data_IF_411185765151
#
_entry.id   IF_411185765151
#
_cell.length_a   1.000
_cell.length_b   1.000
_cell.length_c   1.000
_cell.angle_alpha   90.00
_cell.angle_beta   90.00
_cell.angle_gamma   90.00
#
_symmetry.space_group_name_H-M   'P 1'
#
loop_
_entity.id
_entity.type
_entity.pdbx_description
1 polymer ?
#
# COMPACT_ATOMS: atom_id res chain seq x y z
N UNK A 1 -1.54 -11.21 14.33
CA UNK A 1 -1.22 -10.38 13.51
C UNK A 1 -1.77 -8.75 13.26
N UNK A 2 0.06 -8.24 13.15
CA UNK A 2 -0.23 -7.09 13.40
C UNK A 2 -1.38 -5.98 12.06
N UNK A 3 -1.56 -4.70 12.45
CA UNK A 3 -2.16 -4.39 11.87
C UNK A 3 -1.31 -3.75 10.23
N UNK A 4 -0.26 -3.77 9.94
CA UNK A 4 0.23 -3.98 8.86
C UNK A 4 0.69 -5.03 8.15
N UNK A 5 0.76 -5.96 8.78
CA UNK A 5 0.55 -7.21 7.74
C UNK A 5 -0.46 -7.71 7.81
N UNK A 6 -1.77 -7.80 8.19
CA UNK A 6 -3.53 -7.88 7.57
C UNK A 6 -3.64 -6.64 6.65
N UNK A 7 -2.50 -5.20 6.93
CA UNK A 7 -3.55 -4.52 5.28
C UNK A 7 -2.21 -4.71 4.31
N UNK A 8 -1.41 -5.69 4.14
CA UNK A 8 -0.13 -6.48 2.78
C UNK A 8 -0.89 -7.04 2.94
N UNK A 9 -1.26 -8.17 3.64
CA UNK A 9 -2.20 -9.25 3.08
C UNK A 9 -3.34 -9.09 2.09
N UNK A 10 -3.99 -8.20 2.34
CA UNK A 10 -5.57 -7.48 1.48
C UNK A 10 -4.81 -7.09 0.64
N UNK A 11 -3.55 -6.01 0.11
CA UNK A 11 -3.15 -5.24 -0.71
C UNK A 11 -2.69 -6.34 -1.81
N UNK A 12 -2.04 -7.75 -1.33
CA UNK A 12 -1.07 -8.61 -2.45
C UNK A 12 -2.40 -9.53 -2.96
N UNK A 13 -3.69 -9.17 -2.65
CA UNK A 13 -5.22 -10.05 -3.00
C UNK A 13 -6.24 -9.24 -4.09
N UNK A 14 -5.89 -7.71 -3.03
CA UNK A 14 -7.18 -6.88 -3.81
C UNK A 14 -6.36 -6.02 -3.83
N UNK A 15 -6.56 -5.17 -5.06
CA UNK A 15 -6.45 -3.49 -5.33
C UNK A 15 -7.60 -2.86 -4.94
N UNK A 16 -6.91 -2.00 -3.21
CA UNK A 16 -8.20 -1.26 -2.55
C UNK A 16 -7.16 0.13 -1.96
N UNK A 17 -8.81 1.04 -3.08
CA UNK A 17 -7.99 2.34 -2.66
C UNK A 17 -8.25 2.65 -1.19
N UNK A 18 -7.87 4.02 -0.47
CA UNK A 18 -7.21 4.39 0.52
C UNK A 18 -8.43 4.61 1.61
N UNK A 19 -9.74 4.90 0.92
CA UNK A 19 -10.96 4.81 1.67
C UNK A 19 -11.41 3.48 1.95
N UNK A 20 -11.30 2.66 0.78
CA UNK A 20 -11.60 1.24 1.23
C UNK A 20 -11.01 0.17 2.02
N UNK A 21 -9.41 0.91 1.91
CA UNK A 21 -8.57 -0.19 2.79
C UNK A 21 -9.01 0.14 4.34
N UNK A 22 -8.78 1.99 4.58
CA UNK A 22 -9.12 2.22 5.91
C UNK A 22 -10.57 1.99 6.44
N UNK A 23 -11.69 1.60 5.63
CA UNK A 23 -12.95 1.10 5.74
C UNK A 23 -12.83 -0.06 6.56
N UNK A 24 -11.64 -0.93 6.55
CA UNK A 24 -11.49 -2.37 7.22
C UNK A 24 -10.80 -2.56 8.65
N UNK A 25 -10.29 -1.26 8.96
CA UNK A 25 -9.87 -0.82 9.96
C UNK A 25 -10.91 0.66 10.99
N UNK A 26 -12.19 0.50 10.65
CA UNK A 26 -13.12 1.51 11.06
C UNK A 26 -13.02 1.24 12.48
N UNK A 27 -12.70 0.38 13.47
CA UNK A 27 -12.79 -0.24 15.00
C UNK A 27 -11.44 0.57 15.17
N UNK A 28 -10.91 0.87 14.84
CA UNK A 28 -9.20 1.57 15.29
C UNK A 28 -8.60 2.87 14.92
N UNK A 29 -8.70 3.91 16.08
CA UNK A 29 -8.21 5.21 15.88
C UNK A 29 -9.61 5.87 15.40
N UNK A 30 -10.83 6.09 16.60
CA UNK A 30 -11.83 6.89 16.39
C UNK A 30 -11.68 8.28 16.11
N UNK A 31 -12.71 9.35 15.24
CA UNK A 31 -12.33 10.41 14.69
C UNK A 31 -11.37 10.81 14.04
N UNK A 32 -11.24 9.61 13.39
CA UNK A 32 -10.39 9.57 11.88
C UNK A 32 -11.18 9.11 10.63
N UNK A 33 -11.07 9.56 9.78
CA UNK A 33 -11.94 9.76 8.22
C UNK A 33 -10.82 8.07 7.51
N UNK A 34 -11.93 7.40 7.60
CA UNK A 34 -11.07 6.36 6.25
C UNK A 34 -10.35 6.50 5.56
N UNK A 35 -10.20 7.59 4.79
CA UNK A 35 -9.44 7.81 3.89
C UNK A 35 -7.74 8.15 4.29
N UNK A 36 -8.00 8.74 5.60
CA UNK A 36 -6.32 9.25 6.19
C UNK A 36 -6.31 7.71 6.58
N UNK A 37 -6.83 6.82 7.24
CA UNK A 37 -6.74 5.65 8.01
C UNK A 37 -5.43 5.33 6.64
N UNK A 38 -6.63 4.62 5.56
CA UNK A 38 -6.06 4.12 4.43
C UNK A 38 -4.87 4.62 3.92
N UNK A 39 -4.75 6.04 3.78
CA UNK A 39 -3.41 6.37 3.59
C UNK A 39 -2.37 6.20 4.15
N UNK A 40 -2.60 6.60 5.52
CA UNK A 40 -1.59 6.67 6.80
C UNK A 40 -0.94 4.86 6.77
N UNK A 41 -1.80 3.75 6.70
CA UNK A 41 -1.38 2.62 6.67
C UNK A 41 -0.66 2.29 5.36
N UNK A 42 -0.83 2.62 4.40
CA UNK A 42 -0.21 2.57 2.76
C UNK A 42 1.34 3.07 2.85
N UNK A 43 1.15 4.46 3.57
CA UNK A 43 2.40 5.18 3.72
C UNK A 43 3.57 4.09 4.77
N UNK A 44 2.74 4.01 6.15
CA UNK A 44 3.51 3.10 6.95
C UNK A 44 4.04 1.90 6.00
N UNK A 45 3.70 0.88 5.25
CA UNK A 45 4.27 0.03 4.39
C UNK A 45 5.04 0.70 3.99
N UNK A 46 4.83 1.54 2.83
CA UNK A 46 5.82 2.43 1.76
C UNK A 46 6.92 2.36 2.72
N UNK A 47 6.95 3.00 3.96
CA UNK A 47 8.16 2.95 4.06
C UNK A 47 9.21 1.75 4.76
N UNK A 48 8.18 0.74 5.34
CA UNK A 48 8.42 -0.54 5.56
C UNK A 48 9.27 -1.20 4.39
N UNK A 49 8.50 -0.91 3.25
CA UNK A 49 9.07 -1.70 2.02
C UNK A 49 10.61 -0.97 1.80
N UNK A 50 10.43 0.54 1.77
CA UNK A 50 11.66 1.26 1.61
C UNK A 50 13.00 0.71 2.31
N UNK A 51 12.55 1.20 3.78
CA UNK A 51 13.90 0.21 4.80
C UNK A 51 14.35 -0.88 4.12
N UNK A 52 13.45 -2.09 3.81
CA UNK A 52 13.82 -3.33 3.49
C UNK A 52 14.87 -3.58 2.38
N UNK A 53 14.87 -2.49 1.53
CA UNK A 53 15.61 -2.01 -0.40
C UNK A 53 16.56 -1.17 0.65
N UNK A 54 16.69 -0.58 1.43
CA UNK A 54 17.77 -0.18 1.50
C UNK A 54 18.55 -1.08 2.67
N UNK A 55 18.16 -2.41 3.30
CA UNK A 55 18.77 -3.60 4.02
C UNK A 55 18.96 -4.35 3.24
N UNK A 56 19.40 -4.27 1.16
CA UNK A 56 19.59 -4.81 0.70
C UNK A 56 18.49 -6.51 0.90
N UNK A 57 17.49 -6.52 0.94
CA UNK A 57 16.14 -7.32 1.13
C UNK A 57 15.14 -7.09 -0.24
N UNK A 58 15.04 -7.76 -0.82
CA UNK A 58 14.06 -7.89 -1.85
C UNK A 58 12.90 -8.02 -1.47
N UNK A 59 12.35 -8.38 -0.59
CA UNK A 59 11.26 -8.16 0.11
C UNK A 59 10.39 -7.22 0.16
N UNK A 60 11.22 -6.29 0.02
CA UNK A 60 10.98 -4.76 0.01
C UNK A 60 10.29 -4.27 -1.23
N UNK A 61 10.98 -4.81 -2.16
CA UNK A 61 11.27 -4.73 -3.95
C UNK A 61 9.65 -5.37 -4.06
N UNK A 62 9.12 -6.35 -3.35
CA UNK A 62 7.97 -7.13 -3.65
C UNK A 62 6.34 -6.12 -2.75
N UNK A 63 6.97 -5.50 -1.90
CA UNK A 63 5.91 -5.11 -1.14
C UNK A 63 5.65 -3.80 -1.79
N UNK A 64 7.05 -3.39 -2.51
CA UNK A 64 6.51 -1.99 -2.95
C UNK A 64 6.25 -1.59 -4.14
N UNK A 65 6.58 -2.94 -4.80
CA UNK A 65 5.50 -3.45 -6.65
C UNK A 65 3.85 -3.67 -6.14
N UNK A 66 3.39 -4.09 -4.79
CA UNK A 66 2.13 -4.23 -4.57
C UNK A 66 1.70 -3.22 -3.53
N UNK A 67 2.06 -2.09 -3.54
CA UNK A 67 1.54 -0.84 -3.69
C UNK A 67 1.69 -0.16 -3.90
N UNK A 68 2.53 -0.07 -5.20
CA UNK A 68 2.79 0.39 -6.30
C UNK A 68 1.28 0.09 -7.21
N UNK A 69 0.89 -0.95 -7.67
CA UNK A 69 -0.49 -1.35 -8.29
C UNK A 69 -1.52 -1.43 -7.57
N UNK A 70 -2.00 -2.24 -6.46
CA UNK A 70 -2.88 -2.66 -5.46
C UNK A 70 -3.43 -2.19 -4.85
N UNK A 71 -1.49 -0.93 -4.19
CA UNK A 71 -2.44 0.37 -2.88
C UNK A 71 -2.23 1.50 -3.76
N UNK A 72 -2.37 1.39 -4.69
CA UNK A 72 -2.27 2.71 -5.76
C UNK A 72 -1.10 4.08 -5.08
N UNK A 73 -0.14 3.19 -4.39
CA UNK A 73 0.77 4.59 -3.68
C UNK A 73 1.52 5.31 -4.33
N UNK A 74 1.51 6.58 -5.17
CA UNK A 74 2.55 7.15 -5.25
C UNK A 74 3.91 7.55 -4.56
N UNK A 75 3.85 7.03 -3.95
CA UNK A 75 5.11 7.35 -2.44
C UNK A 75 6.00 5.95 -3.42
N UNK A 76 5.03 4.56 -3.00
CA UNK A 76 5.60 3.52 -3.72
C UNK A 76 6.39 3.45 -5.16
N UNK A 77 5.25 4.19 -6.29
CA UNK A 77 6.01 4.00 -7.08
C UNK A 77 7.02 5.23 -7.75
N UNK A 78 6.87 6.41 -7.05
CA UNK A 78 8.08 7.06 -6.91
C UNK A 78 9.64 6.75 -6.20
N UNK A 79 9.36 6.00 -5.10
CA UNK A 79 10.58 4.74 -5.04
C UNK A 79 11.06 4.10 -5.97
N UNK A 80 10.35 3.38 -6.67
CA UNK A 80 10.19 2.24 -7.60
C UNK A 80 11.29 3.14 -8.44
N UNK A 81 10.80 3.67 -9.41
CA UNK A 81 11.39 4.74 -10.20
C UNK A 81 12.91 5.11 -9.74
N UNK A 82 12.98 5.85 -8.96
CA UNK A 82 14.62 6.35 -8.19
C UNK A 82 15.53 5.41 -8.20
N UNK A 83 15.17 3.93 -7.70
CA UNK A 83 15.58 3.16 -7.24
C UNK A 83 16.08 2.27 -8.65
N UNK A 84 15.26 2.58 -9.74
CA UNK A 84 15.43 1.98 -11.23
C UNK A 84 15.20 0.44 -11.26
N UNK A 85 14.20 0.29 -10.55
CA UNK A 85 13.49 -0.99 -10.61
C UNK A 85 12.21 -1.28 -11.27
N UNK A 86 12.06 -2.20 -12.47
CA UNK A 86 11.20 -2.50 -13.34
C UNK A 86 10.00 -2.91 -11.90
N UNK A 87 8.86 -2.05 -12.84
CA UNK A 87 7.25 -2.49 -11.93
C UNK A 87 6.21 -2.04 -13.23
N UNK A 88 5.21 -2.88 -13.63
CA UNK A 88 4.30 -2.20 -13.64
C UNK A 88 3.03 -1.48 -13.40
N UNK A 89 3.69 -0.22 -13.90
CA UNK A 89 2.62 0.29 -13.30
C UNK A 89 1.05 0.86 -13.85
N UNK A 90 0.70 -0.32 -14.33
CA UNK A 90 -0.79 -0.38 -14.48
C UNK A 90 -1.46 0.11 -13.34
N UNK A 91 -2.58 0.98 -13.11
CA UNK A 91 -3.30 1.18 -11.98
C UNK A 91 -4.72 0.48 -12.01
N UNK A 92 -4.94 -0.94 -11.05
CA UNK A 92 -5.98 -1.57 -11.42
C UNK A 92 -6.88 -0.32 -10.59
N UNK A 93 -8.19 -1.04 -11.26
CA UNK A 93 -9.18 -0.45 -10.12
C UNK A 93 -9.45 -0.85 -8.79
N UNK A 94 -10.22 -0.33 -8.13
CA UNK A 94 -10.51 0.00 -6.63
C UNK A 94 -11.42 -1.84 -6.76
N UNK A 95 -11.18 -2.61 -5.78
CA UNK A 95 -11.57 -3.90 -6.05
C UNK A 95 -13.13 -3.90 -5.46
N UNK A 96 -13.65 -3.02 -4.65
CA UNK A 96 -14.53 -2.84 -3.86
C UNK A 96 -15.41 -1.63 -4.28
N UNK A 97 -14.81 -0.67 -4.60
CA UNK A 97 -16.09 0.48 -4.92
C UNK A 97 -15.83 1.11 -6.24
N UNK A 98 -15.40 0.13 -7.34
CA UNK A 98 -15.33 0.71 -8.95
C UNK A 98 -14.54 1.63 -8.88
N UNK A 99 -14.25 2.76 -8.43
CA UNK A 99 -14.55 4.40 -8.70
C UNK A 99 -14.22 5.25 -7.47
N UNK A 100 -12.55 5.39 -7.25
CA UNK A 100 -12.29 6.42 -6.80
C UNK A 100 -11.87 7.86 -7.63
#
# INVERSE_FOLDING_TARGET
MDILDKAHKMLERYSLCDYCLGRQFALLGYEMENNDRGRIIKALLTMRGHKLILQDNEDGINLLKVLASNGFSDMARKILQRTRIAFDDSVLSCYLCDNC
#
